data_IF_028210626619
#
_entry.id   IF_028210626619
#
_cell.length_a   1.000
_cell.length_b   1.000
_cell.length_c   1.000
_cell.angle_alpha   90.00
_cell.angle_beta   90.00
_cell.angle_gamma   90.00
#
_symmetry.space_group_name_H-M   'P 1'
#
loop_
_entity.id
_entity.type
_entity.pdbx_description
1 polymer ?
#
# COMPACT_ATOMS: atom_id res chain seq x y z
N UNK A 1 -4.03 -7.91 -39.43
CA UNK A 1 -5.09 -8.07 -38.68
C UNK A 1 -5.25 -9.16 -36.87
N UNK A 2 -4.75 -10.04 -37.08
CA UNK A 2 -4.60 -10.58 -35.70
C UNK A 2 -4.04 -9.26 -34.58
N UNK A 3 -3.51 -8.46 -34.47
CA UNK A 3 -3.13 -7.81 -33.97
C UNK A 3 -4.25 -6.46 -32.80
N UNK A 4 -4.59 -6.07 -33.53
CA UNK A 4 -5.94 -5.35 -33.61
C UNK A 4 -6.72 -6.30 -32.30
N UNK A 5 -6.95 -7.35 -32.23
CA UNK A 5 -7.66 -8.63 -31.87
C UNK A 5 -7.13 -8.80 -30.75
N UNK A 6 -6.01 -8.79 -30.54
CA UNK A 6 -5.06 -8.70 -28.96
C UNK A 6 -5.31 -8.13 -28.15
N UNK A 7 -5.20 -6.70 -28.58
CA UNK A 7 -4.69 -5.27 -27.83
C UNK A 7 -6.71 -5.36 -27.28
N UNK A 8 -7.56 -5.46 -28.32
CA UNK A 8 -8.75 -5.90 -27.77
C UNK A 8 -9.26 -6.47 -26.89
N UNK A 9 -8.73 -7.50 -26.76
CA UNK A 9 -8.87 -9.03 -26.11
C UNK A 9 -8.42 -8.60 -24.53
N UNK A 10 -7.25 -7.94 -24.35
CA UNK A 10 -6.72 -7.12 -23.27
C UNK A 10 -7.40 -6.15 -22.96
N UNK A 11 -7.89 -4.74 -23.73
CA UNK A 11 -8.32 -4.25 -23.09
C UNK A 11 -9.93 -4.56 -22.76
N UNK A 12 -10.71 -5.56 -23.24
CA UNK A 12 -11.68 -6.36 -22.90
C UNK A 12 -11.84 -6.86 -21.31
N UNK A 13 -10.73 -7.86 -21.12
CA UNK A 13 -10.29 -7.67 -19.39
C UNK A 13 -10.34 -6.47 -18.83
N UNK A 14 -9.44 -5.70 -18.82
CA UNK A 14 -8.91 -4.28 -18.18
C UNK A 14 -10.24 -3.94 -18.09
N UNK A 15 -11.40 -3.98 -19.25
CA UNK A 15 -12.77 -2.91 -18.50
C UNK A 15 -13.24 -3.97 -17.75
N UNK A 16 -13.30 -5.11 -17.86
CA UNK A 16 -14.25 -5.61 -16.73
C UNK A 16 -13.90 -5.91 -15.11
N UNK A 17 -12.41 -5.54 -15.01
CA UNK A 17 -12.01 -5.46 -14.02
C UNK A 17 -11.89 -4.31 -13.57
N UNK A 18 -12.09 -2.98 -14.29
CA UNK A 18 -12.44 -1.70 -13.72
C UNK A 18 -13.94 -1.58 -13.73
N UNK A 19 -14.45 -1.97 -14.39
CA UNK A 19 -15.68 -2.63 -13.94
C UNK A 19 -16.15 -2.95 -12.85
N UNK A 20 -16.01 -4.07 -12.32
CA UNK A 20 -16.08 -4.61 -11.17
C UNK A 20 -15.72 -3.86 -9.72
N UNK A 21 -14.10 -3.25 -10.19
CA UNK A 21 -13.73 -2.40 -8.84
C UNK A 21 -14.43 -0.82 -8.79
N UNK A 22 -14.94 -0.94 -9.62
CA UNK A 22 -15.86 0.54 -9.74
C UNK A 22 -17.35 -0.18 -8.93
N UNK A 23 -17.42 -0.74 -9.49
CA UNK A 23 -18.71 -1.91 -8.45
C UNK A 23 -18.42 -1.99 -7.04
N UNK A 24 -17.32 -1.99 -6.64
CA UNK A 24 -16.74 -2.14 -5.24
C UNK A 24 -16.60 -1.06 -4.86
N UNK A 25 -16.01 0.02 -5.40
CA UNK A 25 -16.29 1.59 -5.03
C UNK A 25 -17.44 1.98 -4.79
N UNK A 26 -18.41 1.82 -5.89
CA UNK A 26 -20.10 2.01 -5.61
C UNK A 26 -20.59 1.58 -3.90
N UNK A 27 -20.20 -0.12 -3.49
CA UNK A 27 -20.51 -0.60 -2.45
C UNK A 27 -19.75 0.29 -1.22
N UNK A 28 -18.51 0.18 -1.59
CA UNK A 28 -18.15 1.34 -0.50
C UNK A 28 -18.69 2.74 -0.18
N UNK A 29 -19.22 3.60 -0.98
CA UNK A 29 -19.71 4.42 -0.55
C UNK A 29 -21.24 4.33 -0.10
N UNK A 30 -21.75 3.03 -0.79
CA UNK A 30 -23.06 2.84 0.12
C UNK A 30 -22.89 2.51 1.27
N UNK A 31 -21.61 1.56 2.01
CA UNK A 31 -21.53 1.60 3.32
C UNK A 31 -21.22 2.63 4.33
N UNK A 32 -20.37 3.22 3.53
CA UNK A 32 -19.94 5.17 4.11
C UNK A 32 -21.17 6.01 4.18
N UNK A 33 -22.13 5.85 3.46
CA UNK A 33 -23.53 6.62 3.37
C UNK A 33 -24.47 5.73 4.56
N UNK A 34 -24.39 4.40 4.97
CA UNK A 34 -24.88 3.55 5.93
C UNK A 34 -24.46 3.83 7.39
N UNK A 35 -23.01 3.85 7.32
CA UNK A 35 -22.16 4.47 8.69
C UNK A 35 -22.85 6.26 8.93
N UNK A 36 -22.91 6.87 7.86
CA UNK A 36 -22.71 8.49 8.06
C UNK A 36 -24.43 8.50 8.90
N UNK A 37 -25.73 7.35 8.22
CA UNK A 37 -27.09 7.44 8.44
C UNK A 37 -26.93 6.78 10.04
N UNK A 38 -26.07 5.55 10.39
CA UNK A 38 -25.96 5.27 12.02
C UNK A 38 -26.13 6.60 12.88
N UNK A 39 -24.75 7.51 12.38
CA UNK A 39 -24.00 8.58 12.82
C UNK A 39 -25.26 9.39 13.34
N UNK A 40 -26.30 9.83 12.37
CA UNK A 40 -27.11 10.24 12.88
C UNK A 40 -28.02 9.84 13.95
N UNK A 41 -28.13 8.64 13.33
CA UNK A 41 -29.27 8.03 14.55
C UNK A 41 -29.00 7.65 15.87
N UNK A 42 -27.64 7.75 15.74
CA UNK A 42 -27.29 8.10 17.71
C UNK A 42 -26.48 8.72 18.20
N UNK A 43 -26.73 9.59 17.32
CA UNK A 43 -25.84 11.39 17.79
C UNK A 43 -27.13 12.29 18.27
N UNK A 44 -28.76 11.85 17.20
CA UNK A 44 -29.67 12.82 17.95
C UNK A 44 -30.80 11.87 18.95
N UNK A 45 -30.61 10.62 18.51
CA UNK A 45 -31.88 9.41 20.32
C UNK A 45 -31.04 9.19 21.18
N UNK A 46 -29.60 9.38 21.11
CA UNK A 46 -28.44 9.10 22.65
C UNK A 46 -28.72 10.63 23.20
N UNK A 47 -29.20 11.21 23.37
CA UNK A 47 -29.01 12.31 24.59
C UNK A 47 -27.59 12.16 25.89
N UNK A 48 -26.98 13.00 25.34
CA UNK A 48 -25.61 12.80 25.88
C UNK A 48 -25.71 12.73 27.52
N UNK A 49 -25.61 11.51 28.15
CA UNK A 49 -25.21 11.74 29.57
C UNK A 49 -24.71 13.43 30.04
N UNK A 50 -25.81 14.24 30.58
CA UNK A 50 -25.18 15.48 31.11
C UNK A 50 -24.68 15.59 32.17
N UNK A 51 -23.30 15.16 32.05
CA UNK A 51 -22.38 15.73 33.44
C UNK A 51 -21.71 16.90 33.64
N UNK A 52 -22.08 17.30 33.98
CA UNK A 52 -22.10 18.80 34.42
C UNK A 52 -22.41 19.75 33.72
N UNK A 53 -22.91 19.83 32.98
CA UNK A 53 -24.00 20.61 31.50
C UNK A 53 -22.93 20.47 30.31
N UNK A 54 -21.76 19.94 30.34
CA UNK A 54 -20.94 19.43 29.04
C UNK A 54 -21.31 18.34 28.39
N UNK A 55 -21.75 18.44 27.18
CA UNK A 55 -21.59 16.99 26.33
C UNK A 55 -20.23 16.31 26.23
N UNK A 56 -19.89 15.45 26.69
CA UNK A 56 -19.04 14.48 26.46
C UNK A 56 -19.00 14.33 25.35
N UNK A 57 -18.47 14.51 23.64
CA UNK A 57 -18.79 13.57 22.88
C UNK A 57 -17.73 12.83 22.15
N UNK A 58 -16.82 12.44 23.42
CA UNK A 58 -15.92 11.75 23.02
C UNK A 58 -15.93 10.08 22.68
N UNK A 59 -17.32 9.76 22.76
CA UNK A 59 -17.57 8.05 21.70
C UNK A 59 -18.39 8.57 20.42
N UNK A 60 -18.07 9.68 19.91
CA UNK A 60 -18.58 9.98 18.76
C UNK A 60 -17.61 10.00 17.18
N UNK A 61 -17.86 8.74 16.71
CA UNK A 61 -16.98 8.76 15.49
C UNK A 61 -17.05 10.25 14.96
N UNK A 62 -15.87 10.46 14.35
CA UNK A 62 -16.68 11.64 13.28
C UNK A 62 -16.81 11.35 12.21
N UNK A 63 -17.36 12.05 10.94
CA UNK A 63 -17.58 11.74 9.73
C UNK A 63 -15.89 11.70 9.23
N UNK A 64 -14.73 12.18 9.65
CA UNK A 64 -13.94 11.99 8.70
C UNK A 64 -13.21 10.57 9.33
N UNK A 65 -13.57 9.93 10.50
CA UNK A 65 -13.05 8.68 11.07
C UNK A 65 -13.87 7.81 10.72
N UNK A 66 -14.80 7.66 10.20
CA UNK A 66 -15.54 6.83 9.50
C UNK A 66 -14.84 6.74 8.06
N UNK A 67 -14.81 7.62 7.74
CA UNK A 67 -14.13 8.37 6.04
C UNK A 67 -12.88 7.54 5.84
N UNK A 68 -12.06 7.69 7.05
CA UNK A 68 -10.71 6.89 7.06
C UNK A 68 -10.71 5.33 6.82
N UNK A 69 -11.56 4.71 7.92
CA UNK A 69 -11.78 3.15 8.31
C UNK A 69 -12.21 2.67 7.00
N UNK A 70 -13.46 3.06 6.45
CA UNK A 70 -13.81 2.92 5.00
C UNK A 70 -12.79 2.99 3.76
N UNK A 71 -11.89 3.93 3.87
CA UNK A 71 -10.74 3.92 3.02
C UNK A 71 -9.63 3.30 3.29
N UNK A 72 -9.18 2.76 4.34
CA UNK A 72 -8.34 1.46 4.46
C UNK A 72 -9.22 0.23 3.96
N UNK A 73 -10.19 -0.27 4.19
CA UNK A 73 -10.56 -1.44 3.41
C UNK A 73 -11.02 -1.00 1.69
N UNK A 74 -11.40 -0.19 1.45
CA UNK A 74 -11.90 0.23 0.02
C UNK A 74 -10.07 0.11 -0.14
N UNK A 75 -8.75 0.73 -0.09
CA UNK A 75 -7.73 0.69 -0.38
C UNK A 75 -6.83 -0.55 -0.02
N UNK A 76 -7.35 -1.49 0.49
CA UNK A 76 -6.35 -2.97 0.50
C UNK A 76 -7.58 -4.01 -1.15
N UNK A 77 -8.75 -3.64 -0.89
CA UNK A 77 -9.57 -3.95 -2.30
C UNK A 77 -8.67 -3.42 -3.41
N UNK A 78 -8.07 -2.09 -3.76
CA UNK A 78 -7.77 -1.39 -4.54
C UNK A 78 -6.63 -1.94 -4.99
N UNK A 79 -5.66 -2.36 -3.83
CA UNK A 79 -4.15 -2.79 -4.45
C UNK A 79 -4.32 -4.17 -4.75
N UNK A 80 -5.71 -4.96 -4.44
CA UNK A 80 -5.27 -6.35 -4.66
C UNK A 80 -5.99 -6.13 -6.51
N UNK A 81 -7.04 -5.49 -6.61
CA UNK A 81 -7.54 -4.70 -8.02
C UNK A 81 -6.29 -4.40 -9.08
N UNK A 82 -4.78 -3.96 -8.48
CA UNK A 82 -4.01 -3.35 -9.20
C UNK A 82 -3.08 -4.34 -9.61
N UNK A 83 -3.21 -5.81 -8.18
CA UNK A 83 -2.10 -6.78 -8.71
C UNK A 83 -3.34 -7.31 -10.18
N UNK A 84 -4.08 -7.87 -10.05
CA UNK A 84 -4.76 -8.18 -10.96
C UNK A 84 -4.80 -7.53 -12.73
N UNK A 85 -4.64 -5.99 -12.46
CA UNK A 85 -4.61 -5.34 -13.80
C UNK A 85 -3.60 -5.66 -14.07
N UNK A 86 -2.44 -5.47 -13.41
CA UNK A 86 -0.89 -5.76 -13.96
C UNK A 86 -0.77 -7.48 -14.67
N UNK A 87 -1.34 -8.41 -13.60
CA UNK A 87 -1.48 -9.55 -14.56
C UNK A 87 -2.05 -10.07 -15.47
N UNK A 88 -3.20 -8.74 -15.37
CA UNK A 88 -3.54 -9.02 -17.11
C UNK A 88 -3.29 -8.53 -17.70
N UNK A 89 -2.71 -7.23 -18.05
CA UNK A 89 -1.66 -6.46 -18.77
C UNK A 89 -0.69 -7.60 -19.33
N UNK A 90 -0.28 -8.24 -18.91
CA UNK A 90 1.32 -9.05 -18.73
C UNK A 90 0.86 -10.85 -18.98
N UNK A 91 -0.38 -10.88 -19.21
CA UNK A 91 -1.04 -12.28 -19.58
C UNK A 91 -1.00 -12.47 -20.97
N UNK A 92 -1.09 -11.80 -21.68
CA UNK A 92 -1.44 -11.94 -23.09
C UNK A 92 0.80 -11.97 -23.77
N UNK A 93 1.34 -10.91 -23.19
CA UNK A 93 2.46 -10.24 -23.56
C UNK A 93 3.58 -11.38 -23.43
N UNK A 94 3.38 -12.62 -22.30
CA UNK A 94 4.09 -13.20 -22.08
C UNK A 94 3.76 -14.96 -22.65
N UNK A 95 3.05 -15.04 -24.05
CA UNK A 95 2.86 -15.76 -25.03
C UNK A 95 3.44 -15.60 -25.89
N UNK A 96 4.61 -16.72 -26.03
CA UNK A 96 5.56 -16.45 -27.51
C UNK A 96 5.03 -15.92 -28.53
N UNK A 97 3.98 -16.55 -29.41
CA UNK A 97 3.28 -16.16 -30.67
C UNK A 97 3.51 -14.91 -30.56
N UNK A 98 2.27 -14.18 -29.44
CA UNK A 98 1.74 -12.89 -29.09
C UNK A 98 3.27 -12.02 -28.94
N UNK A 99 4.32 -12.00 -28.37
CA UNK A 99 5.27 -11.22 -28.02
C UNK A 99 6.19 -10.89 -29.48
N UNK A 100 6.37 -12.04 -29.79
CA UNK A 100 7.20 -12.30 -31.24
C UNK A 100 6.39 -11.04 -32.39
N UNK A 101 5.13 -11.41 -31.99
CA UNK A 101 3.99 -10.63 -32.99
C UNK A 101 4.23 -9.04 -32.45
N UNK A 102 4.04 -8.61 -31.02
CA UNK A 102 4.47 -7.55 -30.72
C UNK A 102 5.53 -6.61 -31.12
N UNK A 103 6.81 -7.15 -30.68
CA UNK A 103 7.66 -6.56 -31.67
C UNK A 103 8.41 -6.48 -32.78
N UNK A 104 7.76 -7.49 -33.98
CA UNK A 104 7.33 -7.65 -35.04
C UNK A 104 6.57 -6.39 -35.23
N UNK A 105 5.87 -5.19 -34.67
CA UNK A 105 5.53 -4.40 -35.30
C UNK A 105 6.13 -2.91 -35.46
N UNK A 106 5.98 -2.18 -36.01
CA UNK A 106 6.40 -0.67 -36.75
C UNK A 106 5.95 0.29 -35.65
N UNK A 107 6.02 -0.56 -34.41
CA UNK A 107 5.86 0.76 -33.25
C UNK A 107 7.10 0.75 -32.23
N UNK A 108 8.01 1.64 -31.74
CA UNK A 108 9.17 1.44 -30.83
C UNK A 108 8.74 1.03 -29.90
N UNK A 109 9.30 0.34 -29.16
CA UNK A 109 9.60 -0.55 -27.76
C UNK A 109 9.30 0.63 -26.58
N UNK A 110 9.08 1.55 -26.76
CA UNK A 110 8.86 2.54 -26.22
C UNK A 110 7.46 3.27 -25.92
N UNK A 111 6.77 2.99 -27.22
CA UNK A 111 5.50 3.55 -27.36
C UNK A 111 4.83 1.87 -26.82
N UNK A 112 5.43 1.17 -26.69
CA UNK A 112 4.55 -0.21 -26.55
C UNK A 112 4.63 -0.09 -25.31
N UNK A 113 5.90 0.00 -24.29
CA UNK A 113 5.93 0.30 -22.82
C UNK A 113 4.51 0.91 -22.34
N UNK A 114 4.88 2.50 -22.78
CA UNK A 114 4.23 3.77 -22.73
C UNK A 114 2.64 3.39 -22.71
N UNK A 115 2.42 3.04 -23.79
CA UNK A 115 0.97 2.25 -23.74
C UNK A 115 0.43 1.30 -22.65
N UNK A 116 1.45 0.11 -22.38
CA UNK A 116 0.80 -0.93 -21.42
C UNK A 116 0.67 -0.19 -20.32
N UNK A 117 1.79 0.91 -19.53
CA UNK A 117 1.76 1.47 -18.19
C UNK A 117 0.42 2.46 -18.04
N UNK A 118 0.34 3.18 -19.31
CA UNK A 118 -0.87 4.15 -19.04
C UNK A 118 -1.96 4.02 -19.13
N UNK A 119 -2.56 2.32 -19.78
CA UNK A 119 -3.83 2.10 -19.77
C UNK A 119 -3.80 0.75 -18.78
N UNK A 120 -3.04 0.09 -17.98
CA UNK A 120 -3.16 0.62 -16.89
C UNK A 120 -3.04 1.18 -15.79
N UNK A 121 -2.52 2.12 -15.16
CA UNK A 121 -2.66 3.67 -14.77
C UNK A 121 -4.38 3.73 -14.88
N UNK A 122 -4.47 3.92 -16.30
CA UNK A 122 -6.11 4.57 -16.49
C UNK A 122 -6.93 3.39 -15.74
N UNK A 123 -6.67 2.28 -15.57
CA UNK A 123 -7.82 1.03 -15.53
C UNK A 123 -8.32 1.41 -14.05
N UNK A 124 -7.43 2.10 -12.94
CA UNK A 124 -7.56 1.97 -11.64
C UNK A 124 -8.31 2.77 -11.27
N UNK A 125 -7.37 4.64 -12.10
CA UNK A 125 -7.80 5.92 -11.72
C UNK A 125 -9.59 6.38 -11.80
N UNK A 126 -9.76 5.38 -12.72
CA UNK A 126 -11.42 5.69 -13.10
C UNK A 126 -12.18 5.32 -11.76
N UNK A 127 -12.37 4.16 -11.05
CA UNK A 127 -12.63 3.95 -9.74
C UNK A 127 -12.45 4.39 -9.05
N UNK A 128 -11.14 4.78 -8.37
CA UNK A 128 -10.64 5.81 -8.01
C UNK A 128 -10.97 7.28 -8.00
N UNK A 129 -11.48 7.79 -9.25
CA UNK A 129 -11.86 8.92 -9.07
C UNK A 129 -13.68 9.17 -8.48
N UNK A 130 -14.34 7.91 -8.65
CA UNK A 130 -15.29 7.35 -8.45
C UNK A 130 -15.44 7.53 -7.29
N UNK A 131 -14.98 6.84 -6.36
CA UNK A 131 -14.89 6.61 -5.25
C UNK A 131 -14.69 8.12 -4.56
N UNK A 132 -13.52 9.09 -5.27
CA UNK A 132 -13.48 10.34 -4.42
C UNK A 132 -14.31 10.89 -4.59
N UNK A 133 -15.26 11.78 -6.04
CA UNK A 133 -16.41 11.89 -6.24
C UNK A 133 -17.39 11.93 -5.60
N UNK A 134 -17.56 10.67 -5.06
CA UNK A 134 -18.39 10.34 -4.25
C UNK A 134 -18.82 10.46 -2.43
N UNK A 135 -17.06 10.41 -2.03
CA UNK A 135 -17.22 10.39 -0.64
C UNK A 135 -17.21 12.16 -0.73
N UNK A 136 -16.71 12.73 -1.65
CA UNK A 136 -16.91 14.56 -1.59
C UNK A 136 -18.49 14.82 -1.60
N UNK A 137 -19.20 14.11 -2.67
CA UNK A 137 -20.75 14.24 -2.93
C UNK A 137 -21.21 14.06 -1.09
N UNK A 138 -20.98 12.89 -0.97
CA UNK A 138 -21.38 12.40 0.81
C UNK A 138 -21.08 13.71 1.72
N UNK A 139 -20.01 14.07 1.77
CA UNK A 139 -19.31 14.85 2.79
C UNK A 139 -20.29 16.01 2.74
N UNK A 140 -20.60 17.22 1.31
CA UNK A 140 -20.93 18.04 0.97
C UNK A 140 -22.23 17.90 1.98
N UNK A 141 -23.29 16.81 1.34
CA UNK A 141 -24.63 16.85 1.36
C UNK A 141 -24.78 16.51 2.94
N UNK A 142 -23.81 16.05 4.30
CA UNK A 142 -24.17 15.61 5.63
C UNK A 142 -23.25 16.82 6.14
N UNK A 143 -22.74 18.02 5.66
CA UNK A 143 -22.14 18.49 6.23
C UNK A 143 -22.60 19.59 7.27
N UNK A 144 -23.79 19.72 6.84
CA UNK A 144 -24.64 20.84 7.58
C UNK A 144 -24.83 20.28 9.36
N UNK A 145 -25.54 19.43 9.02
CA UNK A 145 -26.28 18.42 10.20
C UNK A 145 -24.96 18.21 11.15
N UNK A 146 -24.08 17.57 10.84
CA UNK A 146 -22.94 17.62 11.32
C UNK A 146 -22.32 18.59 12.29
N UNK A 147 -22.04 19.65 11.27
CA UNK A 147 -21.51 20.72 12.42
C UNK A 147 -22.78 21.38 13.33
N UNK A 148 -23.69 21.31 13.23
CA UNK A 148 -24.90 21.31 14.23
C UNK A 148 -24.14 20.78 15.52
N UNK A 149 -24.02 19.22 15.36
CA UNK A 149 -24.02 18.13 16.02
C UNK A 149 -22.60 18.32 17.05
N UNK A 150 -21.54 19.10 16.10
CA UNK A 150 -20.28 19.17 16.88
C UNK A 150 -19.81 20.42 17.28
N UNK A 151 -21.13 21.36 17.30
CA UNK A 151 -21.07 22.86 18.24
C UNK A 151 -21.57 22.63 19.25
N UNK A 152 -22.01 21.21 19.74
CA UNK A 152 -22.32 20.78 21.04
C UNK A 152 -21.13 20.48 21.75
N UNK A 153 -20.16 20.08 21.10
CA UNK A 153 -19.02 19.57 21.75
C UNK A 153 -18.27 20.80 21.97
N UNK A 154 -17.05 20.65 23.57
CA UNK A 154 -16.38 21.90 23.82
C UNK A 154 -15.03 21.49 22.66
N UNK A 155 -14.95 21.06 22.21
CA UNK A 155 -13.85 20.85 20.91
C UNK A 155 -14.23 21.08 19.64
N UNK A 156 -15.81 21.45 19.53
CA UNK A 156 -16.09 21.53 18.04
C UNK A 156 -15.25 21.93 17.08
N UNK A 157 -14.24 23.17 17.68
CA UNK A 157 -13.26 23.43 16.57
C UNK A 157 -12.41 22.98 15.65
N UNK A 158 -11.74 22.24 16.82
CA UNK A 158 -10.92 20.62 16.35
C UNK A 158 -11.72 19.70 15.00
N UNK A 159 -12.99 19.50 15.56
CA UNK A 159 -13.56 18.75 14.65
C UNK A 159 -13.60 19.83 13.25
N UNK A 160 -14.12 20.53 13.63
CA UNK A 160 -14.33 20.99 11.86
C UNK A 160 -13.12 21.64 11.47
N UNK A 161 -12.04 21.76 11.86
CA UNK A 161 -10.43 21.66 11.45
C UNK A 161 -10.24 20.20 10.57
N UNK A 162 -10.70 18.83 11.13
CA UNK A 162 -10.71 17.76 10.39
C UNK A 162 -11.64 17.49 9.32
N UNK A 163 -12.81 18.09 9.47
CA UNK A 163 -13.77 17.82 8.88
C UNK A 163 -13.54 18.94 7.22
N UNK A 164 -12.47 19.65 7.08
CA UNK A 164 -12.20 20.33 5.77
C UNK A 164 -11.65 19.54 5.00
N UNK A 165 -12.05 20.15 3.77
CA UNK A 165 -12.21 19.69 2.41
C UNK A 165 -10.52 18.60 2.12
N UNK A 166 -9.72 19.78 2.31
CA UNK A 166 -8.14 19.72 1.87
C UNK A 166 -7.94 18.50 2.71
N UNK A 167 -8.38 18.00 4.10
CA UNK A 167 -8.10 17.01 4.40
C UNK A 167 -8.22 15.30 3.62
N UNK A 168 -9.75 15.45 3.23
CA UNK A 168 -10.04 14.36 3.18
C UNK A 168 -9.09 14.07 1.22
N UNK A 169 -9.33 15.29 0.67
CA UNK A 169 -8.24 15.45 -0.59
C UNK A 169 -7.12 14.97 -0.48
N UNK A 170 -6.46 15.41 0.62
CA UNK A 170 -5.05 14.63 1.08
C UNK A 170 -4.79 12.96 1.09
N UNK A 171 -5.32 12.68 1.54
CA UNK A 171 -5.72 11.34 2.08
C UNK A 171 -5.90 10.72 0.56
N UNK A 172 -7.00 10.86 0.31
CA UNK A 172 -7.33 10.46 -1.09
C UNK A 172 -6.07 10.25 -2.83
N UNK A 173 -5.47 11.71 -2.42
CA UNK A 173 -4.51 12.12 -3.75
C UNK A 173 -3.17 10.70 -2.73
N UNK A 174 -2.84 10.74 -1.69
CA UNK A 174 -1.78 10.14 -1.48
C UNK A 174 -2.29 8.40 -1.48
N UNK A 175 -3.22 8.29 -1.29
CA UNK A 175 -3.57 6.55 -1.26
C UNK A 175 -3.78 6.55 -3.12
N UNK A 176 -4.01 7.06 -3.99
CA UNK A 176 -4.57 7.14 -5.30
C UNK A 176 -2.16 7.30 -6.10
N UNK A 177 -2.13 8.16 -5.09
CA UNK A 177 -0.10 7.89 -5.38
C UNK A 177 0.59 6.39 -5.48
N UNK A 178 -0.05 6.28 -3.96
CA UNK A 178 1.18 4.74 -3.36
C UNK A 178 0.22 3.84 -3.99
N UNK A 179 -0.92 3.90 -4.62
CA UNK A 179 -1.68 2.85 -5.10
C UNK A 179 -0.56 3.01 -6.49
N UNK A 180 -0.11 3.95 -7.65
CA UNK A 180 0.86 4.11 -8.40
C UNK A 180 1.74 3.49 -8.14
N UNK A 181 2.42 3.62 -7.12
CA UNK A 181 3.52 3.37 -6.63
C UNK A 181 3.69 1.62 -6.29
N UNK A 182 2.95 1.03 -6.10
CA UNK A 182 2.20 -0.26 -5.98
C UNK A 182 2.00 -1.07 -7.14
N UNK A 183 0.99 -0.05 -7.83
CA UNK A 183 1.49 -0.36 -9.70
C UNK A 183 2.29 -0.68 -10.52
N UNK A 184 3.29 0.15 -10.09
CA UNK A 184 4.62 0.05 -10.67
C UNK A 184 6.00 -0.95 -10.16
N UNK A 185 5.62 -0.84 -8.88
CA UNK A 185 6.16 -2.39 -8.52
C UNK A 185 6.03 -3.48 -8.81
N UNK A 186 4.69 -3.49 -9.23
CA UNK A 186 4.39 -4.96 -9.71
C UNK A 186 4.33 -5.22 -11.35
N UNK A 187 4.18 -3.77 -12.18
CA UNK A 187 4.54 -3.83 -13.41
C UNK A 187 6.34 -4.08 -13.60
N UNK A 188 6.97 -3.78 -12.71
CA UNK A 188 8.04 -3.93 -12.61
C UNK A 188 8.32 -5.39 -12.39
N UNK A 189 7.73 -5.90 -11.61
CA UNK A 189 8.54 -7.12 -11.65
C UNK A 189 7.46 -8.29 -12.05
N UNK A 190 6.37 -7.83 -13.04
CA UNK A 190 6.28 -8.76 -14.17
C UNK A 190 7.90 -8.73 -15.45
N UNK A 191 8.06 -7.45 -15.19
CA UNK A 191 9.29 -7.63 -16.25
C UNK A 191 10.29 -8.04 -15.64
N UNK A 192 11.01 -7.91 -14.38
CA UNK A 192 11.95 -8.67 -13.48
C UNK A 192 11.56 -10.46 -13.65
N UNK A 193 10.53 -10.78 -13.57
CA UNK A 193 10.31 -12.43 -13.68
C UNK A 193 10.07 -13.24 -14.41
N UNK A 194 10.00 -14.17 -14.66
CA UNK A 194 9.58 -15.17 -15.70
C UNK A 194 8.25 -15.35 -15.82
N UNK A 195 7.66 -15.93 -14.83
CA UNK A 195 6.41 -16.10 -14.16
C UNK A 195 5.77 -15.50 -13.71
N UNK A 196 4.07 -15.01 -14.53
CA UNK A 196 2.94 -14.34 -13.70
C UNK A 196 3.04 -14.50 -12.32
N UNK A 197 2.67 -15.44 -11.78
CA UNK A 197 2.24 -15.64 -10.18
C UNK A 197 3.47 -15.24 -9.66
N UNK A 198 4.52 -15.56 -10.14
CA UNK A 198 5.52 -15.65 -9.19
C UNK A 198 6.28 -13.78 -9.12
N UNK A 199 5.70 -13.49 -10.31
CA UNK A 199 5.98 -11.73 -10.55
C UNK A 199 4.65 -11.44 -9.47
N UNK A 200 3.69 -12.05 -8.81
CA UNK A 200 2.97 -10.81 -8.32
C UNK A 200 2.85 -11.45 -7.06
N UNK A 201 3.28 -12.28 -6.75
CA UNK A 201 3.95 -12.84 -5.37
C UNK A 201 5.00 -11.85 -4.99
N UNK A 202 6.21 -11.78 -5.55
CA UNK A 202 7.00 -11.32 -5.58
C UNK A 202 6.73 -9.62 -5.19
N UNK A 203 6.33 -9.19 -6.21
CA UNK A 203 6.06 -7.50 -5.55
C UNK A 203 5.08 -7.47 -5.02
N UNK A 204 4.09 -8.36 -4.22
CA UNK A 204 3.12 -8.25 -3.00
C UNK A 204 4.28 -8.48 -1.73
N UNK A 205 5.48 -9.11 -1.70
CA UNK A 205 6.48 -9.98 -1.16
C UNK A 205 7.36 -8.02 -1.01
N UNK A 206 7.70 -7.36 -1.72
CA UNK A 206 8.24 -6.33 -2.33
C UNK A 206 7.43 -4.87 -1.11
N UNK A 207 6.26 -5.63 -1.26
CA UNK A 207 5.16 -4.41 -0.55
C UNK A 207 5.04 -4.77 0.31
N UNK A 208 5.23 -5.99 0.92
CA UNK A 208 4.69 -5.93 2.24
C UNK A 208 6.08 -6.51 3.65
N UNK A 209 7.21 -7.30 3.16
CA UNK A 209 8.19 -7.64 3.42
C UNK A 209 8.70 -6.20 4.57
N UNK A 210 9.16 -5.16 4.24
CA UNK A 210 9.31 -3.57 4.94
C UNK A 210 8.61 -3.16 5.77
N UNK A 211 6.89 -3.39 5.74
CA UNK A 211 6.26 -2.68 6.46
C UNK A 211 6.28 -3.77 7.59
N UNK A 212 6.18 -5.45 7.17
CA UNK A 212 6.51 -6.36 7.95
C UNK A 212 7.25 -6.23 9.31
N UNK A 213 8.33 -6.16 8.46
CA UNK A 213 9.70 -6.21 9.07
C UNK A 213 9.92 -4.91 10.13
N UNK A 214 9.20 -3.83 9.54
CA UNK A 214 9.44 -2.56 10.42
C UNK A 214 8.24 -2.92 11.66
N UNK A 215 6.92 -3.39 11.70
CA UNK A 215 6.22 -3.53 12.96
C UNK A 215 6.98 -4.79 13.59
N UNK A 216 7.12 -5.50 13.39
CA UNK A 216 7.82 -6.41 14.01
C UNK A 216 8.95 -6.12 14.71
N UNK A 217 9.68 -5.73 14.34
CA UNK A 217 11.32 -4.93 14.86
C UNK A 217 11.25 -3.90 15.84
N UNK A 218 10.06 -2.94 15.35
CA UNK A 218 9.93 -1.36 15.86
C UNK A 218 9.07 -2.14 16.96
N UNK A 219 7.70 -2.86 16.96
CA UNK A 219 7.11 -2.95 17.97
C UNK A 219 6.86 -3.92 18.63
N UNK A 220 7.73 -5.24 18.31
CA UNK A 220 7.92 -6.15 18.72
C UNK A 220 9.14 -6.74 19.76
N UNK A 221 10.50 -6.40 18.86
CA UNK A 221 11.45 -6.57 19.74
C UNK A 221 12.44 -5.38 20.53
N UNK A 222 12.14 -4.37 19.75
CA UNK A 222 12.65 -3.30 20.16
C UNK A 222 12.65 -2.59 21.44
N UNK A 223 11.44 -2.62 21.69
CA UNK A 223 10.89 -1.81 23.23
C UNK A 223 11.22 -3.05 24.19
N UNK A 224 12.01 -4.33 24.36
CA UNK A 224 11.84 -5.03 25.34
C UNK A 224 13.17 -4.74 25.40
N UNK A 225 14.58 -3.99 24.89
CA UNK A 225 15.19 -3.68 25.21
C UNK A 225 15.69 -2.27 24.98
N UNK A 226 14.56 -1.41 25.39
CA UNK A 226 14.95 0.11 25.30
C UNK A 226 15.89 0.58 26.02
N UNK A 227 16.65 -0.62 27.14
CA UNK A 227 17.78 0.28 28.05
C UNK A 227 18.96 0.54 27.15
N UNK A 228 18.93 0.05 26.34
CA UNK A 228 20.35 0.19 25.15
C UNK A 228 20.53 1.42 24.41
N UNK A 229 21.14 2.13 24.31
CA UNK A 229 21.30 3.39 23.73
C UNK A 229 21.25 3.22 22.28
N UNK A 230 22.05 1.84 21.54
CA UNK A 230 21.79 1.62 20.08
C UNK A 230 20.52 1.27 19.85
N UNK A 231 19.81 0.56 20.55
CA UNK A 231 18.32 0.10 20.28
C UNK A 231 17.17 1.36 20.19
N UNK A 232 17.80 2.15 21.17
CA UNK A 232 16.70 3.39 20.56
C UNK A 232 17.32 4.44 19.43
N UNK A 233 18.34 4.21 18.90
CA UNK A 233 18.70 4.57 17.56
C UNK A 233 18.34 3.61 16.91
N UNK A 234 18.24 2.55 16.66
CA UNK A 234 17.53 1.55 15.65
C UNK A 234 15.95 1.65 15.81
N UNK A 235 15.85 1.87 17.40
CA UNK A 235 14.45 2.02 17.29
C UNK A 235 13.66 3.16 16.73
N UNK A 236 13.78 4.74 16.87
CA UNK A 236 13.59 5.73 15.68
C UNK A 236 13.92 5.40 14.12
N UNK A 237 15.11 4.63 13.65
CA UNK A 237 14.97 5.03 12.42
C UNK A 237 14.32 3.46 11.54
N UNK A 238 14.30 2.21 12.39
CA UNK A 238 13.23 1.46 11.81
C UNK A 238 11.71 1.93 12.19
N UNK A 239 11.50 2.88 13.21
CA UNK A 239 10.22 3.35 13.24
C UNK A 239 9.98 4.43 12.16
N UNK A 240 11.03 4.80 11.60
CA UNK A 240 10.77 6.05 10.50
C UNK A 240 10.47 5.58 9.48
N UNK A 241 10.89 4.38 9.32
CA UNK A 241 11.33 3.55 8.12
C UNK A 241 9.67 2.69 7.82
N UNK A 242 9.41 2.22 9.24
CA UNK A 242 7.92 1.09 9.02
C UNK A 242 6.98 2.21 8.69
N UNK A 243 6.95 3.37 9.35
CA UNK A 243 5.69 4.27 8.64
C UNK A 243 5.67 4.92 7.31
N UNK A 244 6.51 5.05 6.72
CA UNK A 244 7.00 4.97 4.90
C UNK A 244 6.15 3.97 4.26
N UNK A 245 6.25 2.65 4.33
CA UNK A 245 5.94 1.43 4.43
C UNK A 245 4.63 1.39 4.66
N UNK A 246 3.95 1.19 5.60
CA UNK A 246 2.67 1.26 6.60
C UNK A 246 2.38 2.33 5.86
N UNK A 247 1.09 1.78 5.13
CA UNK A 247 -0.31 2.82 4.56
C UNK A 247 -1.23 2.80 6.24
N UNK A 248 -0.63 2.74 7.27
CA UNK A 248 -2.08 2.96 7.88
C UNK A 248 -2.47 4.38 8.50
N UNK A 249 -3.84 4.81 8.20
CA UNK A 249 -3.90 5.99 8.13
C UNK A 249 -3.80 6.45 9.30
N UNK A 250 -3.99 5.94 10.37
CA UNK A 250 -3.67 6.73 12.03
C UNK A 250 -2.36 7.05 12.15
N UNK A 251 -1.19 6.26 11.55
CA UNK A 251 0.00 7.42 11.25
C UNK A 251 0.57 8.17 11.42
N UNK A 252 -0.67 9.07 10.36
CA UNK A 252 -0.80 10.64 9.82
C UNK A 252 -1.08 11.67 10.62
N UNK A 253 -1.62 11.07 11.67
CA UNK A 253 -1.90 11.94 12.85
C UNK A 253 -0.71 11.95 14.05
N UNK A 254 -0.34 13.22 14.78
CA UNK A 254 -0.02 13.81 15.96
C UNK A 254 -0.92 14.14 16.83
N UNK A 255 -0.19 13.69 17.89
CA UNK A 255 -1.46 14.00 19.26
C UNK A 255 -0.75 14.91 19.57
N UNK A 256 -1.73 15.86 19.56
CA UNK A 256 -1.11 17.20 19.90
C UNK A 256 -0.72 17.16 21.94
N UNK A 257 0.32 17.98 22.15
CA UNK A 257 0.06 17.57 23.44
C UNK A 257 -0.41 18.15 24.62
N UNK A 258 -1.29 19.08 23.97
CA UNK A 258 -2.41 19.77 25.54
C UNK A 258 -3.65 18.84 25.27
N UNK A 259 -3.82 17.57 24.90
CA UNK A 259 -5.00 16.52 25.63
C UNK A 259 -4.95 15.64 24.57
N UNK A 260 -5.00 14.32 25.42
CA UNK A 260 -3.95 13.18 24.88
C UNK A 260 -5.16 12.31 23.80
N UNK A 261 -6.11 13.04 23.44
CA UNK A 261 -7.17 12.58 22.34
C UNK A 261 -7.82 13.29 20.79
N UNK A 262 -6.21 14.02 20.38
CA UNK A 262 -7.00 15.09 19.28
C UNK A 262 -5.57 15.18 18.50
N UNK A 263 -5.86 14.05 17.40
CA UNK A 263 -5.44 14.26 16.19
C UNK A 263 -5.45 15.17 15.06
N UNK A 264 -3.79 15.76 14.78
CA UNK A 264 -3.95 17.06 13.36
C UNK A 264 -3.41 16.04 12.32
N UNK A 265 -3.13 16.11 11.51
CA UNK A 265 -2.98 15.59 10.32
C UNK A 265 -1.47 16.12 10.04
N UNK A 266 -0.36 15.59 10.43
CA UNK A 266 1.31 16.14 10.34
C UNK A 266 1.21 16.09 8.88
N UNK A 267 1.67 17.80 8.53
CA UNK A 267 2.49 17.87 7.25
C UNK A 267 3.60 17.05 6.73
N UNK A 268 3.92 17.04 7.70
CA UNK A 268 5.55 16.51 7.65
C UNK A 268 5.39 15.09 7.30
N UNK A 269 4.87 14.21 7.38
CA UNK A 269 4.56 13.02 7.52
C UNK A 269 4.18 12.69 5.94
N UNK A 270 2.97 13.25 5.94
CA UNK A 270 2.45 13.29 4.79
C UNK A 270 3.42 13.38 3.62
N UNK A 271 4.14 14.71 3.49
CA UNK A 271 4.98 15.01 2.35
C UNK A 271 6.28 14.33 2.39
N UNK A 272 6.84 13.10 3.51
CA UNK A 272 7.42 12.35 3.28
C UNK A 272 6.86 11.01 2.68
N UNK A 273 5.79 10.61 3.25
CA UNK A 273 4.79 9.31 1.95
C UNK A 273 5.24 9.75 0.74
N UNK A 274 4.26 11.31 0.38
CA UNK A 274 4.42 11.52 -1.01
C UNK A 274 5.57 11.21 -1.59
N UNK A 275 6.73 11.88 -1.14
CA UNK A 275 7.93 12.36 -1.59
C UNK A 275 8.73 10.49 -2.40
N UNK A 276 8.33 9.68 -1.25
CA UNK A 276 9.01 8.20 -1.14
C UNK A 276 8.07 7.54 -1.96
N UNK A 277 7.09 7.64 -1.94
CA UNK A 277 6.02 7.17 -3.05
C UNK A 277 5.97 7.87 -4.66
N UNK A 278 6.62 8.67 -4.54
CA UNK A 278 7.36 9.27 -6.39
C UNK A 278 8.26 8.94 -6.47
N UNK A 279 9.00 8.63 -5.62
CA UNK A 279 11.02 8.52 -6.13
C UNK A 279 10.74 6.83 -6.27
N UNK A 280 9.87 5.80 -5.76
CA UNK A 280 9.55 4.47 -5.69
C UNK A 280 8.79 4.18 -7.31
N UNK A 281 7.88 5.42 -7.36
CA UNK A 281 7.49 5.46 -9.00
C UNK A 281 8.23 5.64 -10.00
N UNK A 282 9.72 6.96 -9.83
CA UNK A 282 10.12 6.81 -10.57
C UNK A 282 11.43 5.91 -10.79
N UNK A 283 11.78 5.37 -10.36
CA UNK A 283 12.78 4.41 -10.14
C UNK A 283 12.49 2.76 -10.52
N UNK A 284 11.16 2.45 -9.95
CA UNK A 284 10.48 1.65 -11.08
C UNK A 284 9.97 1.88 -12.04
N UNK A 285 9.63 2.97 -12.94
CA UNK A 285 9.52 3.29 -14.20
C UNK A 285 10.91 3.19 -15.04
N UNK A 286 12.01 3.64 -14.73
CA UNK A 286 13.23 3.74 -15.09
C UNK A 286 13.97 2.22 -15.09
N UNK A 287 13.54 1.96 -14.38
CA UNK A 287 13.79 0.10 -14.23
C UNK A 287 13.05 -0.67 -14.76
N UNK A 288 12.14 -0.20 -15.32
CA UNK A 288 10.88 -1.44 -15.94
C UNK A 288 11.38 -0.55 -17.59
N UNK A 289 11.72 0.76 -18.05
CA UNK A 289 11.50 0.78 -19.34
C UNK A 289 13.30 0.30 -19.95
N UNK A 290 14.02 0.43 -18.72
CA UNK A 290 15.39 -0.11 -19.48
C UNK A 290 15.50 -1.32 -19.69
N UNK A 291 14.19 -2.36 -19.17
CA UNK A 291 14.78 -4.00 -19.07
C UNK A 291 13.83 -4.44 -20.32
N UNK A 292 12.29 -3.79 -19.80
CA UNK A 292 11.56 -4.12 -20.80
C UNK A 292 12.02 -3.83 -22.22
N UNK A 293 13.03 -3.41 -22.54
CA UNK A 293 13.60 -3.68 -24.18
C UNK A 293 14.29 -3.86 -24.31
N UNK A 294 15.00 -5.12 -23.17
CA UNK A 294 16.15 -6.08 -23.57
C UNK A 294 15.23 -7.42 -23.27
N UNK A 295 13.87 -7.74 -23.25
CA UNK A 295 13.40 -8.88 -22.74
C UNK A 295 13.25 -9.74 -24.01
N UNK A 296 13.42 -8.91 -25.36
CA UNK A 296 13.52 -9.71 -26.52
C UNK A 296 14.82 -10.73 -26.55
N UNK A 297 16.13 -9.96 -25.78
CA UNK A 297 17.31 -10.84 -25.74
C UNK A 297 17.88 -11.41 -25.08
N UNK A 298 17.20 -12.03 -23.95
CA UNK A 298 17.29 -13.02 -22.93
C UNK A 298 16.81 -14.43 -22.70
N UNK A 299 17.00 -15.00 -23.49
CA UNK A 299 17.39 -16.61 -23.08
C UNK A 299 17.78 -17.10 -21.81
N UNK A 300 16.91 -16.08 -20.90
CA UNK A 300 17.40 -16.51 -19.42
C UNK A 300 16.85 -17.91 -18.67
N UNK A 301 17.74 -19.17 -18.38
CA UNK A 301 17.05 -20.09 -17.80
C UNK A 301 17.04 -19.62 -16.03
N UNK A 302 15.63 -19.71 -15.50
CA UNK A 302 15.63 -19.19 -14.65
C UNK A 302 14.50 -18.59 -14.05
N UNK A 303 14.45 -18.25 -12.57
CA UNK A 303 13.11 -17.72 -12.29
C UNK A 303 12.52 -16.06 -12.62
N UNK A 304 14.06 -15.65 -11.96
CA UNK A 304 14.09 -14.04 -12.83
C UNK A 304 14.88 -13.90 -14.14
N UNK A 305 14.08 -13.21 -14.44
CA UNK A 305 15.27 -12.65 -15.94
C UNK A 305 16.08 -11.40 -15.55
N UNK A 306 16.28 -10.81 -14.62
CA UNK A 306 17.00 -9.87 -13.86
C UNK A 306 17.94 -10.52 -12.71
N UNK A 307 18.99 -10.84 -12.84
CA UNK A 307 20.12 -11.98 -11.75
C UNK A 307 20.33 -11.39 -10.68
N UNK A 308 20.49 -9.66 -10.42
CA UNK A 308 20.65 -9.51 -9.28
C UNK A 308 19.08 -8.81 -8.05
N UNK A 309 17.80 -9.70 -9.19
CA UNK A 309 16.71 -9.25 -8.20
C UNK A 309 16.91 -10.81 -7.47
N UNK A 310 17.53 -11.56 -7.39
CA UNK A 310 17.41 -12.82 -6.68
C UNK A 310 18.00 -12.24 -5.04
N UNK A 311 19.04 -11.37 -5.24
CA UNK A 311 19.64 -11.33 -4.13
C UNK A 311 18.79 -10.45 -2.98
N UNK A 312 18.03 -9.10 -3.38
CA UNK A 312 17.05 -8.23 -2.45
C UNK A 312 15.82 -9.13 -1.71
N UNK A 313 15.07 -10.00 -2.93
CA UNK A 313 14.21 -11.19 -2.79
C UNK A 313 14.50 -12.36 -1.82
N UNK A 314 15.37 -12.71 -1.77
CA UNK A 314 15.98 -14.25 -1.17
C UNK A 314 16.45 -13.23 0.25
N UNK A 315 17.19 -12.57 0.29
CA UNK A 315 17.16 -11.52 1.97
C UNK A 315 16.30 -10.61 2.69
N UNK A 316 15.04 -10.22 1.98
CA UNK A 316 13.57 -10.22 2.34
C UNK A 316 12.51 -11.18 2.75
N UNK A 317 12.85 -12.38 2.09
CA UNK A 317 12.25 -13.20 2.59
C UNK A 317 13.31 -13.96 3.63
N UNK A 318 14.27 -14.16 3.87
CA UNK A 318 15.18 -14.49 5.24
C UNK A 318 14.94 -13.85 6.21
N UNK A 319 14.57 -12.80 6.08
CA UNK A 319 14.43 -11.52 6.87
C UNK A 319 13.38 -11.97 7.51
N UNK A 320 11.84 -11.66 6.57
CA UNK A 320 10.58 -12.22 7.50
C UNK A 320 10.79 -13.38 7.83
N UNK A 321 11.44 -14.56 7.40
CA UNK A 321 11.30 -15.99 8.44
C UNK A 321 11.86 -15.89 9.40
N UNK A 322 13.22 -14.87 9.59
CA UNK A 322 14.28 -14.85 10.56
C UNK A 322 13.40 -14.36 11.91
N UNK A 323 12.97 -13.10 11.12
CA UNK A 323 12.36 -12.34 12.53
C UNK A 323 10.95 -12.80 12.91
N UNK A 324 10.28 -13.53 12.07
CA UNK A 324 9.10 -14.18 13.14
C UNK A 324 9.74 -15.77 13.80
N UNK A 325 10.72 -16.32 13.41
CA UNK A 325 11.50 -17.35 14.52
C UNK A 325 11.77 -16.46 15.89
N UNK A 326 12.62 -15.73 15.20
CA UNK A 326 12.90 -14.97 16.92
C UNK A 326 12.71 -14.08 17.29
N UNK A 327 11.22 -13.12 17.10
CA UNK A 327 9.90 -12.79 18.09
C UNK A 327 9.41 -13.83 18.92
N UNK A 328 8.83 -14.86 18.29
CA UNK A 328 8.71 -15.72 18.89
C UNK A 328 9.53 -16.73 20.10
N UNK A 329 10.60 -16.88 19.20
CA UNK A 329 11.96 -17.45 20.85
C UNK A 329 11.65 -16.21 21.71
N UNK A 330 11.77 -14.71 21.43
CA UNK A 330 11.68 -13.95 22.75
C UNK A 330 10.40 -13.93 23.37
N UNK A 331 9.33 -13.98 22.65
CA UNK A 331 7.89 -14.03 23.48
C UNK A 331 7.76 -15.06 24.24
N UNK A 332 8.65 -16.49 23.85
CA UNK A 332 8.12 -17.48 24.69
C UNK A 332 9.27 -18.04 25.80
N UNK A 333 10.58 -17.14 25.60
CA UNK A 333 11.45 -17.95 26.15
C UNK A 333 12.39 -16.90 26.97
N UNK A 334 12.02 -16.15 26.95
CA UNK A 334 12.72 -14.61 28.06
C UNK A 334 13.73 -14.48 27.79
N UNK A 335 14.76 -14.14 26.12
CA UNK A 335 15.75 -14.04 25.96
C UNK A 335 16.20 -12.49 26.39
N UNK A 336 17.03 -12.47 27.76
CA UNK A 336 17.50 -10.91 27.77
C UNK A 336 18.32 -10.48 27.04
N UNK A 337 18.97 -11.19 26.36
CA UNK A 337 19.93 -10.46 25.06
C UNK A 337 19.80 -9.99 24.11
N UNK A 338 19.60 -9.05 23.90
CA UNK A 338 19.13 -8.20 22.74
C UNK A 338 19.85 -8.38 21.39
N UNK A 339 21.32 -8.53 21.87
CA UNK A 339 22.02 -8.43 21.01
C UNK A 339 22.54 -10.14 20.23
N UNK A 340 22.28 -11.33 20.86
CA UNK A 340 21.43 -12.14 20.74
C UNK A 340 20.80 -12.83 19.33
N UNK A 341 19.38 -12.00 19.85
CA UNK A 341 18.87 -11.93 18.97
C UNK A 341 18.51 -11.14 17.72
N UNK A 342 19.43 -9.90 17.64
CA UNK A 342 19.64 -8.97 16.51
C UNK A 342 20.51 -9.96 15.81
N UNK A 343 21.79 -10.06 16.47
CA UNK A 343 22.44 -11.02 15.32
C UNK A 343 22.22 -12.27 15.00
N UNK A 344 21.21 -12.91 15.03
CA UNK A 344 20.28 -14.01 15.08
C UNK A 344 19.80 -13.97 14.24
N UNK A 345 19.39 -13.00 14.11
CA UNK A 345 17.89 -12.75 12.77
C UNK A 345 18.56 -12.10 11.83
N UNK A 346 20.38 -11.44 11.86
CA UNK A 346 20.94 -10.99 10.74
C UNK A 346 21.93 -12.36 10.51
N UNK A 347 21.96 -12.80 10.94
CA UNK A 347 22.69 -14.45 10.86
C UNK A 347 21.85 -15.31 10.22
N UNK A 348 20.72 -15.75 10.04
CA UNK A 348 19.77 -16.42 9.93
C UNK A 348 19.17 -15.91 8.67
N UNK A 349 19.10 -14.68 8.38
CA UNK A 349 18.66 -13.86 7.13
C UNK A 349 19.97 -13.75 6.56
N UNK A 350 21.19 -13.83 6.48
CA UNK A 350 22.42 -14.05 5.55
C UNK A 350 22.60 -15.42 5.66
N UNK A 351 22.53 -16.47 5.97
CA UNK A 351 22.36 -17.98 5.77
C UNK A 351 21.68 -18.89 5.02
N UNK A 352 19.89 -18.16 4.83
CA UNK A 352 19.11 -18.62 4.54
C UNK A 352 19.25 -17.67 2.64
N UNK A 353 19.73 -16.72 3.11
CA UNK A 353 20.41 -15.96 1.46
C UNK A 353 21.13 -16.85 0.99
N UNK A 354 22.20 -17.04 1.20
CA UNK A 354 23.17 -17.79 0.59
C UNK A 354 22.88 -19.47 0.24
N UNK A 355 22.61 -20.03 1.20
CA UNK A 355 21.98 -21.17 1.07
C UNK A 355 20.69 -21.54 -0.40
N UNK A 356 20.27 -20.57 0.23
CA UNK A 356 18.89 -20.11 -1.09
C UNK A 356 19.54 -20.03 -2.50
N UNK A 357 20.38 -18.93 -2.64
CA UNK A 357 21.36 -19.25 -3.65
C UNK A 357 22.33 -19.91 -4.40
N UNK A 358 22.69 -20.64 -3.53
CA UNK A 358 23.61 -21.83 -4.18
C UNK A 358 22.37 -23.17 -4.76
N UNK A 359 20.92 -23.51 -4.00
CA UNK A 359 20.43 -24.48 -4.35
C UNK A 359 20.20 -23.99 -5.53
N UNK A 360 19.90 -22.53 -5.70
CA UNK A 360 18.93 -22.15 -7.09
C UNK A 360 20.05 -22.53 -8.07
N UNK A 361 21.31 -22.03 -8.11
CA UNK A 361 22.34 -22.39 -8.74
C UNK A 361 22.71 -23.42 -9.17
N UNK A 362 22.48 -24.59 -7.97
CA UNK A 362 22.88 -25.78 -8.37
C UNK A 362 21.58 -26.59 -9.27
N UNK A 363 20.33 -26.15 -9.33
CA UNK A 363 19.61 -26.35 -10.17
C UNK A 363 19.26 -25.53 -11.44
N UNK A 364 20.43 -24.88 -11.91
CA UNK A 364 20.02 -24.48 -12.94
C UNK A 364 19.33 -23.14 -12.94
N UNK A 365 18.64 -22.35 -11.92
CA UNK A 365 17.82 -21.73 -12.22
C UNK A 365 18.49 -20.06 -11.20
#
# INVERSE_FOLDING_TARGET
MKGRQIWKCTDRRLNKITLGMAVISCFMLYCFSDNIATLWNNGYINTPDMYDGYVDCGAMNTLFEIFKEISCVWHLLFLVTIGLIVLCLFWDIRQDDTREWMFSLPVTERVLFARAWLRGVLAYTIPWLLYTVGVLILRVRNLSWIQELYLLDVNWKKWMELEQVGNYMKILVLLWIWGTACYSIFFFMQIACRKNILAALFGTGIICTPAYLGVEIAEGILPLYSSMKIVKILGRVVGSWKDLFLFVLDDMYEATEVDSMFYSISCKIYWEKMAFAVLVIVVCLMLSRYYFCRINDQHVEGIFRIGWMRIPVLTGLGGCIGVGIFANLVLYHDLENGWLVLFGIAGFTLLFAVAAHNLMKRRGY
#
